data_IF_557262846846
#
_entry.id   IF_557262846846
#
_cell.length_a   1.000
_cell.length_b   1.000
_cell.length_c   1.000
_cell.angle_alpha   90.00
_cell.angle_beta   90.00
_cell.angle_gamma   90.00
#
_symmetry.space_group_name_H-M   'P 1'
#
loop_
_entity.id
_entity.type
_entity.pdbx_description
1 polymer ?
#
# COMPACT_ATOMS: atom_id res chain seq x y z
N UNK A 1 13.10 -9.39 -10.52
CA UNK A 1 12.97 -8.25 -11.10
C UNK A 1 13.06 -8.43 -12.44
N UNK A 2 14.81 -8.78 -12.85
CA UNK A 2 15.15 -9.20 -14.69
C UNK A 2 13.94 -9.65 -15.39
N UNK A 3 13.24 -10.66 -15.39
CA UNK A 3 12.03 -10.86 -16.14
C UNK A 3 11.19 -10.06 -16.44
N UNK A 4 11.02 -9.17 -15.27
CA UNK A 4 9.77 -8.12 -15.20
C UNK A 4 10.45 -6.99 -15.89
N UNK A 5 11.72 -6.24 -15.78
CA UNK A 5 12.24 -5.64 -16.78
C UNK A 5 13.03 -5.57 -18.39
N UNK A 6 12.58 -7.31 -18.84
CA UNK A 6 12.98 -7.78 -19.81
C UNK A 6 11.22 -7.81 -20.31
N UNK A 7 10.38 -8.26 -19.76
CA UNK A 7 8.90 -7.78 -19.96
C UNK A 7 8.61 -6.00 -20.26
N UNK A 8 9.38 -5.05 -20.26
CA UNK A 8 9.06 -3.83 -20.01
C UNK A 8 8.61 -3.31 -18.86
N UNK A 9 8.63 -4.06 -17.54
CA UNK A 9 8.03 -3.13 -16.13
C UNK A 9 8.73 -1.94 -16.12
N UNK A 10 8.34 -0.62 -15.57
CA UNK A 10 8.72 0.68 -15.47
C UNK A 10 8.69 0.49 -13.55
N UNK A 11 7.74 0.13 -13.07
CA UNK A 11 7.80 0.25 -11.73
C UNK A 11 7.36 -1.04 -11.26
N UNK A 12 7.45 -1.00 -9.46
CA UNK A 12 6.66 -1.96 -8.79
C UNK A 12 5.19 -1.57 -8.36
N UNK A 13 4.24 -1.76 -8.27
CA UNK A 13 2.86 -1.37 -7.71
C UNK A 13 2.81 -2.33 -6.74
N UNK A 14 2.47 -2.54 -5.38
CA UNK A 14 2.27 -3.51 -4.57
C UNK A 14 0.72 -2.57 -3.04
N UNK A 15 0.50 -3.49 -1.94
CA UNK A 15 -0.67 -2.93 -1.22
C UNK A 15 0.74 -2.78 -0.20
N UNK A 16 0.03 -2.17 0.96
CA UNK A 16 0.16 -1.25 2.01
C UNK A 16 1.14 -2.52 2.80
N UNK A 17 0.37 -2.98 2.82
CA UNK A 17 0.86 -5.12 3.65
C UNK A 17 2.26 -5.42 3.54
N UNK A 18 2.37 -5.80 2.00
CA UNK A 18 3.67 -6.05 1.16
C UNK A 18 4.56 -5.43 0.95
N UNK A 19 4.43 -3.84 0.89
CA UNK A 19 5.24 -3.10 1.01
C UNK A 19 6.01 -2.43 2.48
N UNK A 20 5.52 -2.93 3.91
CA UNK A 20 6.69 -2.70 4.38
C UNK A 20 7.44 -3.75 4.72
N UNK A 21 7.34 -4.46 4.02
CA UNK A 21 8.26 -6.11 3.84
C UNK A 21 9.41 -5.97 2.70
N UNK A 22 9.19 -5.20 1.80
CA UNK A 22 10.22 -4.75 1.06
C UNK A 22 11.23 -3.94 1.63
N UNK A 23 13.07 -4.55 1.24
CA UNK A 23 13.82 -3.75 1.46
C UNK A 23 13.91 -2.36 0.07
N UNK A 24 13.36 -1.51 0.26
CA UNK A 24 13.92 0.02 -0.74
C UNK A 24 15.73 -0.61 -1.60
N UNK A 25 16.21 -1.37 -0.67
CA UNK A 25 17.93 -1.32 -1.33
C UNK A 25 17.71 -2.74 -2.10
N UNK A 26 17.22 -3.60 -2.53
CA UNK A 26 16.60 -4.46 -3.09
C UNK A 26 16.23 -4.89 -4.33
N UNK A 27 15.78 -3.86 -4.73
CA UNK A 27 15.64 -3.53 -5.91
C UNK A 27 15.77 -2.16 -6.58
N UNK A 28 16.24 -2.33 -8.33
CA UNK A 28 16.10 -0.85 -8.81
C UNK A 28 15.01 -0.36 -9.73
N UNK A 29 14.17 -1.13 -9.43
CA UNK A 29 12.36 -0.33 -9.76
C UNK A 29 12.03 0.67 -9.10
N UNK A 30 11.25 1.62 -9.41
CA UNK A 30 10.62 2.86 -8.35
C UNK A 30 9.80 1.77 -8.05
N UNK A 31 9.24 2.17 -6.57
CA UNK A 31 8.42 1.49 -5.69
C UNK A 31 7.30 1.82 -5.09
N UNK A 32 6.27 1.22 -5.44
CA UNK A 32 5.24 2.40 -5.24
C UNK A 32 4.02 1.61 -4.40
N UNK A 33 3.30 2.07 -3.53
CA UNK A 33 1.95 1.13 -2.85
C UNK A 33 1.17 2.11 -2.91
N UNK A 34 -0.09 1.40 -3.24
CA UNK A 34 -1.33 2.15 -3.10
C UNK A 34 -2.17 2.06 -1.68
N UNK A 35 -2.40 3.30 -1.15
CA UNK A 35 -2.73 4.05 -0.11
C UNK A 35 -4.12 3.90 -0.10
N UNK A 36 -5.13 3.42 0.87
CA UNK A 36 -6.77 3.50 1.15
C UNK A 36 -6.82 4.27 1.83
N UNK A 37 -7.36 5.34 1.59
CA UNK A 37 -8.06 6.00 3.02
C UNK A 37 -9.92 6.16 3.17
N UNK A 38 -10.08 5.47 4.36
CA UNK A 38 -11.13 5.03 4.21
C UNK A 38 -12.21 6.34 5.32
N UNK A 39 -13.18 6.19 4.86
CA UNK A 39 -14.53 7.69 5.51
C UNK A 39 -15.63 7.04 5.95
N UNK A 40 -15.77 7.33 7.29
CA UNK A 40 -17.22 6.92 7.99
C UNK A 40 -17.80 8.12 7.09
N UNK A 41 -18.79 7.92 6.33
CA UNK A 41 -19.66 9.02 5.65
C UNK A 41 -20.82 9.15 6.78
N UNK A 42 -21.34 8.06 7.35
CA UNK A 42 -22.39 8.20 8.25
C UNK A 42 -22.26 7.41 9.84
N UNK A 43 -22.29 7.76 10.72
CA UNK A 43 -22.50 7.41 12.14
C UNK A 43 -20.48 6.84 12.97
N UNK A 44 -20.10 8.08 11.96
CA UNK A 44 -18.92 8.37 12.77
C UNK A 44 -18.57 7.98 14.64
N UNK A 45 -19.88 9.22 14.96
CA UNK A 45 -19.85 9.66 16.43
C UNK A 45 -20.35 8.36 17.15
N UNK A 46 -21.18 7.50 16.42
CA UNK A 46 -21.27 5.84 17.40
C UNK A 46 -20.35 5.14 17.13
N UNK A 47 -19.82 5.02 16.01
CA UNK A 47 -18.34 4.40 16.06
C UNK A 47 -17.19 3.88 16.94
N UNK A 48 -17.00 6.17 16.78
CA UNK A 48 -16.21 6.24 17.70
C UNK A 48 -15.91 5.44 19.12
N UNK A 49 -17.33 6.23 19.35
CA UNK A 49 -18.03 5.93 21.13
C UNK A 49 -17.83 4.40 21.28
N UNK A 50 -17.99 3.30 20.50
CA UNK A 50 -17.97 2.23 20.72
C UNK A 50 -16.15 1.64 20.85
N UNK A 51 -15.62 2.06 19.79
CA UNK A 51 -13.79 1.70 19.60
C UNK A 51 -12.77 2.04 20.69
N UNK A 52 -13.86 3.32 21.23
CA UNK A 52 -12.64 4.55 22.18
C UNK A 52 -13.03 4.43 23.37
N UNK A 53 -13.88 3.32 23.73
CA UNK A 53 -14.44 3.35 25.19
C UNK A 53 -13.66 2.16 26.04
#
# INVERSE_FOLDING_TARGET
EDSARKSGATFILTTEKDAVKINSNSTTLPFYKVALEMEILEGREIFNQQVLS
#
